data_IF_249639844021
#
_entry.id   IF_249639844021
#
_cell.length_a   1.000
_cell.length_b   1.000
_cell.length_c   1.000
_cell.angle_alpha   90.00
_cell.angle_beta   90.00
_cell.angle_gamma   90.00
#
_symmetry.space_group_name_H-M   'P 1'
#
loop_
_entity.id
_entity.type
_entity.pdbx_description
1 polymer ?
#
# COMPACT_ATOMS: atom_id res chain seq x y z
N UNK A 1 15.96 -36.19 -29.61
CA UNK A 1 14.76 -36.64 -28.79
C UNK A 1 15.54 -36.55 -27.73
N UNK A 2 15.27 -35.26 -27.20
CA UNK A 2 16.07 -35.11 -25.22
C UNK A 2 14.91 -35.25 -24.52
N UNK A 3 14.98 -35.89 -23.22
CA UNK A 3 14.02 -36.38 -22.58
C UNK A 3 13.67 -35.44 -21.67
N UNK A 4 12.38 -34.70 -21.64
CA UNK A 4 11.87 -34.17 -20.48
C UNK A 4 11.71 -35.14 -19.61
N UNK A 5 11.81 -36.22 -18.64
CA UNK A 5 11.93 -36.59 -17.68
C UNK A 5 12.33 -35.71 -16.48
N UNK A 6 13.08 -34.79 -16.50
CA UNK A 6 13.95 -34.54 -15.30
C UNK A 6 12.77 -32.89 -14.66
N UNK A 7 12.51 -32.30 -15.20
CA UNK A 7 11.51 -31.27 -14.72
C UNK A 7 10.37 -31.76 -14.08
N UNK A 8 9.92 -32.72 -13.35
CA UNK A 8 8.54 -33.46 -13.34
C UNK A 8 8.94 -33.64 -11.91
N UNK A 9 10.06 -33.98 -11.65
CA UNK A 9 10.57 -34.54 -9.50
C UNK A 9 11.13 -33.26 -9.24
N UNK A 10 11.40 -32.17 -9.89
CA UNK A 10 11.33 -30.50 -9.09
C UNK A 10 9.99 -29.99 -8.15
N UNK A 11 9.14 -30.38 -9.11
CA UNK A 11 7.61 -29.66 -8.24
C UNK A 11 7.29 -30.43 -6.90
N UNK A 12 7.33 -31.57 -6.40
CA UNK A 12 7.32 -32.29 -5.44
C UNK A 12 7.65 -31.92 -3.90
N UNK A 13 8.83 -30.92 -4.19
CA UNK A 13 9.33 -30.85 -2.86
C UNK A 13 9.09 -29.38 -2.70
N UNK A 14 8.01 -28.98 -1.77
CA UNK A 14 7.68 -27.84 -0.80
C UNK A 14 9.06 -27.05 -0.56
N UNK A 15 8.97 -26.18 -1.70
CA UNK A 15 10.05 -25.23 -1.13
C UNK A 15 9.18 -23.62 -1.39
N UNK A 16 8.25 -23.42 -0.45
CA UNK A 16 7.89 -21.81 0.36
C UNK A 16 9.33 -21.33 0.50
N UNK A 17 8.94 -20.04 -0.20
CA UNK A 17 9.42 -18.58 -0.09
C UNK A 17 8.76 -17.67 -0.93
N UNK A 18 8.39 -16.44 0.32
CA UNK A 18 7.56 -14.96 -0.38
C UNK A 18 9.18 -14.56 -1.12
N UNK A 19 8.45 -13.62 -2.11
CA UNK A 19 9.52 -12.06 -2.17
C UNK A 19 8.50 -11.24 -1.64
N UNK A 20 9.85 -10.83 -0.25
CA UNK A 20 9.49 -9.87 0.38
C UNK A 20 10.99 -8.92 -0.03
N UNK A 21 10.80 -7.81 -0.61
CA UNK A 21 11.70 -6.81 -0.24
C UNK A 21 11.69 -6.76 1.09
N UNK A 22 12.87 -7.58 2.03
CA UNK A 22 13.30 -7.70 3.11
C UNK A 22 14.33 -6.62 3.27
N UNK A 23 14.21 -5.23 3.95
CA UNK A 23 14.61 -4.23 4.29
C UNK A 23 15.75 -4.79 5.28
N UNK A 24 16.49 -5.48 5.23
CA UNK A 24 17.00 -5.60 6.32
C UNK A 24 18.12 -4.50 7.14
N UNK A 25 17.51 -3.71 8.13
CA UNK A 25 19.02 -3.10 8.57
C UNK A 25 20.20 -3.45 8.96
N UNK A 26 20.84 -3.00 7.74
CA UNK A 26 22.52 -3.21 7.51
C UNK A 26 23.00 -2.74 8.51
N UNK A 27 23.41 -4.15 9.40
CA UNK A 27 25.01 -3.96 10.72
C UNK A 27 25.69 -4.57 9.58
N UNK A 28 26.74 -3.59 10.41
CA UNK A 28 28.19 -3.05 9.59
C UNK A 28 28.98 -4.48 9.83
N UNK A 29 28.71 -4.96 11.11
CA UNK A 29 29.69 -7.01 11.23
C UNK A 29 29.28 -7.47 10.39
N UNK A 30 27.78 -7.66 10.09
CA UNK A 30 27.30 -8.62 9.32
C UNK A 30 26.74 -8.63 8.09
N UNK A 31 27.39 -7.45 7.47
CA UNK A 31 27.49 -7.02 5.99
C UNK A 31 27.69 -8.23 5.19
N UNK A 32 29.31 -8.94 5.28
CA UNK A 32 29.53 -9.54 4.90
C UNK A 32 28.57 -11.23 4.08
N UNK A 33 28.26 -11.21 5.71
CA UNK A 33 27.27 -12.08 5.19
C UNK A 33 25.65 -12.12 4.34
N UNK A 34 25.30 -11.10 4.29
CA UNK A 34 24.48 -10.40 3.91
C UNK A 34 24.30 -10.57 2.67
N UNK A 35 25.66 -9.81 2.01
CA UNK A 35 25.66 -10.12 0.66
C UNK A 35 26.60 -11.48 -0.01
N UNK A 36 27.06 -12.26 1.04
CA UNK A 36 27.18 -13.81 0.74
C UNK A 36 26.34 -14.22 0.43
N UNK A 37 24.91 -13.94 1.25
CA UNK A 37 23.41 -14.81 1.29
C UNK A 37 23.02 -14.51 -0.40
N UNK A 38 23.21 -13.04 -0.37
CA UNK A 38 22.57 -12.43 -1.45
C UNK A 38 23.41 -13.28 -3.18
N UNK A 39 24.40 -13.24 -2.97
CA UNK A 39 25.09 -13.49 -4.06
C UNK A 39 25.00 -15.41 -4.11
N UNK A 40 24.69 -16.13 -3.02
CA UNK A 40 24.50 -17.50 -2.97
C UNK A 40 23.14 -18.03 -3.78
N UNK A 41 22.67 -16.75 -3.95
CA UNK A 41 21.26 -17.63 -4.67
C UNK A 41 21.20 -17.38 -6.08
N UNK A 42 21.02 -18.38 -6.95
CA UNK A 42 21.17 -18.98 -8.17
C UNK A 42 20.45 -18.04 -8.71
N UNK A 43 21.05 -17.13 -9.70
CA UNK A 43 20.02 -15.99 -10.39
C UNK A 43 20.13 -16.80 -11.48
N UNK A 44 18.69 -17.25 -12.27
CA UNK A 44 18.06 -18.17 -13.73
C UNK A 44 18.30 -17.42 -14.48
N UNK A 45 17.36 -16.34 -13.87
CA UNK A 45 16.68 -15.67 -15.48
C UNK A 45 16.79 -14.23 -14.67
N UNK A 46 16.80 -13.19 -15.97
CA UNK A 46 16.82 -11.49 -16.16
C UNK A 46 15.88 -10.91 -17.39
N UNK A 47 15.43 -9.93 -16.75
CA UNK A 47 14.57 -9.46 -17.31
C UNK A 47 13.54 -9.89 -17.50
N UNK A 48 13.07 -10.52 -16.17
CA UNK A 48 11.45 -11.11 -16.26
C UNK A 48 10.05 -10.76 -16.14
N UNK A 49 9.61 -10.51 -17.00
CA UNK A 49 8.16 -9.62 -17.16
C UNK A 49 6.68 -11.07 -16.95
N UNK A 50 6.30 -10.77 -15.80
CA UNK A 50 5.05 -11.80 -15.85
C UNK A 50 3.86 -10.96 -16.35
N UNK A 51 2.83 -11.56 -16.68
CA UNK A 51 1.57 -10.88 -17.65
C UNK A 51 0.35 -12.09 -17.09
N UNK A 52 -0.44 -11.42 -16.15
CA UNK A 52 -1.62 -12.55 -16.11
C UNK A 52 -2.98 -11.90 -16.55
N UNK A 53 -3.58 -12.92 -16.70
CA UNK A 53 -4.75 -12.79 -17.51
C UNK A 53 -5.73 -13.59 -16.87
N UNK A 54 -6.64 -13.15 -16.05
CA UNK A 54 -7.87 -13.49 -15.39
C UNK A 54 -9.12 -13.21 -16.51
N UNK A 55 -9.95 -14.41 -16.42
CA UNK A 55 -11.41 -14.26 -16.78
C UNK A 55 -11.90 -13.07 -16.50
N UNK A 56 -12.74 -12.91 -17.43
CA UNK A 56 -13.89 -11.36 -17.81
C UNK A 56 -14.44 -10.94 -16.37
N UNK A 57 -14.98 -12.64 -15.65
CA UNK A 57 -16.07 -12.22 -14.41
C UNK A 57 -15.40 -11.71 -13.06
N UNK A 58 -14.04 -12.01 -13.23
CA UNK A 58 -12.46 -11.73 -12.42
C UNK A 58 -12.06 -9.96 -12.50
N UNK A 59 -11.70 -9.35 -11.16
CA UNK A 59 -10.33 -8.06 -11.25
C UNK A 59 -9.21 -8.64 -10.10
N UNK A 60 -8.17 -8.09 -10.77
CA UNK A 60 -7.11 -7.74 -9.24
C UNK A 60 -8.01 -6.77 -8.24
N UNK A 61 -7.08 -7.22 -7.04
CA UNK A 61 -7.89 -6.66 -6.28
C UNK A 61 -6.50 -5.08 -5.84
N UNK A 62 -6.76 -4.25 -5.43
CA UNK A 62 -5.92 -3.27 -5.15
C UNK A 62 -5.26 -2.74 -6.42
N UNK A 63 -6.15 -2.46 -7.66
CA UNK A 63 -5.50 -2.12 -8.52
C UNK A 63 -6.64 -1.59 -9.13
N UNK A 64 -6.38 -0.24 -8.77
CA UNK A 64 -7.32 1.00 -9.11
C UNK A 64 -7.42 1.74 -11.19
N UNK A 65 -6.43 1.26 -11.70
CA UNK A 65 -6.37 1.34 -12.55
C UNK A 65 -7.41 0.89 -13.80
N UNK A 66 -8.26 1.56 -14.59
CA UNK A 66 -8.96 1.11 -15.41
C UNK A 66 -8.77 0.36 -16.94
N UNK A 67 -7.56 0.55 -16.94
CA UNK A 67 -7.05 -0.41 -18.25
C UNK A 67 -6.79 -1.74 -17.52
N UNK A 68 -6.25 -1.85 -16.56
CA UNK A 68 -5.71 -3.51 -16.12
C UNK A 68 -6.71 -4.09 -15.82
N UNK A 69 -7.82 -4.54 -16.26
CA UNK A 69 -9.41 -4.67 -15.88
C UNK A 69 -9.31 -6.40 -15.51
N UNK A 70 -8.60 -7.04 -16.41
CA UNK A 70 -8.70 -8.35 -16.29
C UNK A 70 -6.94 -8.73 -16.52
N UNK A 71 -6.48 -8.07 -16.59
CA UNK A 71 -5.01 -8.23 -17.57
C UNK A 71 -4.54 -7.59 -16.32
N UNK A 72 -2.84 -7.89 -16.07
CA UNK A 72 -1.94 -6.87 -15.37
C UNK A 72 -0.81 -7.49 -15.93
N UNK A 73 0.43 -6.61 -16.02
CA UNK A 73 2.00 -6.52 -16.65
C UNK A 73 2.07 -6.49 -15.36
N UNK A 74 3.47 -7.22 -14.62
CA UNK A 74 4.26 -7.00 -13.85
C UNK A 74 5.80 -6.81 -14.25
N UNK A 75 6.62 -6.20 -13.97
CA UNK A 75 8.25 -6.38 -14.47
C UNK A 75 9.24 -6.51 -13.06
N UNK A 76 9.58 -7.88 -12.72
CA UNK A 76 10.01 -8.95 -11.96
C UNK A 76 11.04 -8.31 -11.76
N UNK A 77 12.19 -8.21 -12.93
CA UNK A 77 13.90 -8.33 -12.99
C UNK A 77 14.35 -9.08 -13.51
N UNK A 78 15.53 -9.32 -12.18
CA UNK A 78 15.98 -10.77 -11.99
C UNK A 78 15.05 -11.62 -11.04
N UNK A 79 15.34 -12.68 -11.23
CA UNK A 79 14.59 -13.52 -10.37
C UNK A 79 15.34 -15.33 -10.45
N UNK A 80 15.64 -15.34 -9.08
CA UNK A 80 16.07 -16.66 -8.57
C UNK A 80 14.60 -17.75 -8.23
N UNK A 81 15.23 -19.20 -7.81
CA UNK A 81 14.23 -20.12 -7.35
C UNK A 81 13.62 -19.72 -6.70
N UNK A 82 13.60 -18.91 -6.10
CA UNK A 82 13.05 -18.77 -4.41
C UNK A 82 11.60 -17.19 -4.82
N UNK A 83 11.71 -17.18 -6.11
CA UNK A 83 11.01 -15.73 -6.84
C UNK A 83 9.41 -16.35 -6.44
N UNK A 84 8.78 -15.73 -5.68
CA UNK A 84 7.22 -15.96 -5.97
C UNK A 84 6.36 -14.80 -5.64
N UNK A 85 5.81 -14.52 -7.13
CA UNK A 85 4.78 -13.75 -7.13
C UNK A 85 3.30 -13.94 -6.57
N UNK A 86 2.74 -13.05 -5.53
CA UNK A 86 1.04 -13.48 -5.13
C UNK A 86 0.58 -12.41 -5.49
N UNK A 87 -1.06 -12.76 -6.07
CA UNK A 87 -1.97 -12.10 -6.79
C UNK A 87 -3.04 -12.00 -5.86
N UNK A 88 -3.75 -10.95 -5.81
CA UNK A 88 -5.07 -10.79 -5.17
C UNK A 88 -6.13 -10.71 -6.29
N UNK A 89 -7.00 -11.71 -6.04
CA UNK A 89 -8.55 -11.17 -7.34
C UNK A 89 -9.78 -11.61 -6.04
N UNK A 90 -10.88 -10.59 -7.14
CA UNK A 90 -12.19 -10.94 -6.44
C UNK A 90 -13.47 -10.50 -7.88
N UNK A 91 -14.27 -11.10 -7.41
CA UNK A 91 -15.31 -11.50 -8.66
C UNK A 91 -15.52 -9.91 -8.66
N UNK A 92 -15.92 -9.34 -9.65
CA UNK A 92 -16.78 -8.34 -10.69
C UNK A 92 -18.20 -7.77 -9.75
N UNK A 93 -18.74 -7.00 -9.55
CA UNK A 93 -19.71 -6.76 -9.06
C UNK A 93 -20.99 -7.12 -9.72
N UNK A 94 -22.39 -6.81 -9.86
CA UNK A 94 -22.94 -7.09 -10.56
C UNK A 94 -23.45 -6.48 -11.76
N UNK A 95 -23.44 -5.22 -11.81
CA UNK A 95 -23.22 -4.19 -12.62
C UNK A 95 -22.26 -4.31 -13.53
N UNK A 96 -20.83 -4.52 -12.99
CA UNK A 96 -19.37 -4.93 -14.14
C UNK A 96 -19.50 -5.92 -14.50
N UNK A 97 -20.59 -7.07 -14.17
CA UNK A 97 -20.90 -8.58 -14.82
C UNK A 97 -21.65 -7.87 -15.94
N UNK A 98 -23.44 -7.37 -15.53
CA UNK A 98 -23.87 -6.91 -16.50
C UNK A 98 -23.49 -6.16 -17.91
N UNK A 99 -22.76 -5.34 -17.52
CA UNK A 99 -21.97 -4.52 -18.62
C UNK A 99 -21.19 -5.17 -19.69
N UNK A 100 -20.79 -6.22 -19.23
CA UNK A 100 -19.78 -7.48 -19.88
C UNK A 100 -20.85 -8.69 -20.32
N UNK A 101 -22.14 -8.58 -19.89
CA UNK A 101 -22.67 -9.68 -20.31
C UNK A 101 -22.37 -11.06 -19.89
N UNK A 102 -21.93 -11.28 -18.72
CA UNK A 102 -21.58 -12.79 -18.43
C UNK A 102 -22.77 -13.04 -17.15
N UNK A 103 -23.16 -14.01 -17.33
CA UNK A 103 -24.34 -14.67 -16.34
C UNK A 103 -22.79 -15.49 -15.51
N UNK A 104 -22.67 -15.12 -13.83
CA UNK A 104 -22.34 -15.73 -12.88
C UNK A 104 -22.99 -17.36 -12.95
N UNK A 105 -24.33 -17.72 -13.09
CA UNK A 105 -24.80 -18.88 -12.88
C UNK A 105 -24.51 -20.08 -14.15
N UNK A 106 -23.99 -19.78 -15.19
CA UNK A 106 -23.82 -20.25 -16.07
C UNK A 106 -22.29 -20.70 -16.23
N UNK A 107 -21.71 -20.57 -15.64
CA UNK A 107 -19.98 -20.48 -15.43
C UNK A 107 -19.45 -21.45 -14.47
N UNK A 108 -19.12 -22.65 -14.90
CA UNK A 108 -18.79 -23.77 -14.14
C UNK A 108 -17.42 -24.14 -14.02
N UNK A 109 -16.35 -23.52 -14.66
CA UNK A 109 -14.63 -23.33 -14.81
C UNK A 109 -14.66 -22.11 -15.38
N UNK A 110 -13.83 -21.45 -14.01
CA UNK A 110 -12.48 -19.77 -14.42
C UNK A 110 -11.56 -20.05 -14.98
N UNK A 111 -11.04 -20.02 -15.86
CA UNK A 111 -9.54 -20.34 -16.59
C UNK A 111 -8.99 -19.12 -15.87
N UNK A 112 -7.79 -19.63 -16.34
CA UNK A 112 -6.24 -18.34 -15.80
C UNK A 112 -5.34 -18.76 -16.31
N UNK A 113 -4.72 -17.49 -16.90
CA UNK A 113 -3.24 -17.74 -17.82
C UNK A 113 -2.15 -17.20 -17.26
N UNK A 114 -1.28 -17.76 -17.30
CA UNK A 114 0.26 -16.90 -16.62
C UNK A 114 1.02 -17.08 -17.75
N UNK A 115 1.37 -16.09 -18.25
CA UNK A 115 2.52 -15.87 -19.04
C UNK A 115 3.76 -14.97 -18.57
N UNK A 116 5.15 -15.78 -18.49
CA UNK A 116 6.12 -15.07 -17.91
C UNK A 116 7.21 -15.11 -19.27
N UNK A 117 7.46 -13.98 -19.48
CA UNK A 117 8.36 -13.40 -20.84
C UNK A 117 10.10 -13.05 -20.05
N UNK A 118 11.07 -14.28 -20.14
CA UNK A 118 12.40 -13.90 -19.22
C UNK A 118 13.73 -13.69 -20.50
N UNK A 119 15.07 -13.56 -20.24
CA UNK A 119 16.06 -14.11 -20.85
C UNK A 119 16.97 -14.70 -19.91
N UNK A 120 17.14 -15.82 -20.19
CA UNK A 120 18.06 -16.73 -19.90
C UNK A 120 19.60 -16.44 -19.93
N UNK A 121 20.17 -17.04 -18.89
CA UNK A 121 21.38 -16.58 -18.37
C UNK A 121 22.57 -16.86 -20.11
N UNK A 122 22.39 -17.57 -21.18
CA UNK A 122 22.85 -17.13 -22.12
C UNK A 122 22.64 -16.02 -22.90
N UNK A 123 21.49 -15.48 -22.56
CA UNK A 123 20.76 -14.56 -23.44
C UNK A 123 19.86 -13.87 -24.65
N UNK A 124 19.26 -15.44 -24.27
CA UNK A 124 18.09 -15.61 -25.69
C UNK A 124 16.77 -15.19 -24.52
N UNK A 125 15.79 -14.80 -25.43
CA UNK A 125 14.70 -14.11 -24.73
C UNK A 125 13.65 -15.98 -24.90
N UNK A 126 13.43 -16.17 -23.86
CA UNK A 126 12.04 -17.22 -24.05
C UNK A 126 11.08 -16.84 -23.29
N UNK A 127 9.62 -17.14 -23.56
CA UNK A 127 8.41 -17.26 -23.09
C UNK A 127 7.87 -18.49 -22.43
N UNK A 128 7.16 -18.64 -21.38
CA UNK A 128 6.78 -19.70 -20.65
C UNK A 128 5.06 -18.84 -20.66
N UNK A 129 4.22 -20.30 -21.23
CA UNK A 129 2.45 -19.85 -20.38
C UNK A 129 1.98 -21.33 -19.99
N UNK A 130 1.75 -20.88 -19.06
CA UNK A 130 1.04 -21.65 -17.55
C UNK A 130 -0.69 -21.39 -17.87
N UNK A 131 -1.49 -22.05 -17.97
CA UNK A 131 -3.14 -22.49 -18.13
C UNK A 131 -3.04 -22.83 -16.97
N UNK A 132 -4.51 -22.58 -15.84
CA UNK A 132 -4.82 -23.46 -15.19
C UNK A 132 -6.47 -22.99 -14.97
N UNK A 133 -7.25 -23.96 -14.63
CA UNK A 133 -8.53 -23.80 -14.72
C UNK A 133 -9.04 -24.23 -12.99
N UNK A 134 -10.10 -23.47 -12.20
CA UNK A 134 -10.55 -23.63 -11.13
C UNK A 134 -12.26 -23.97 -11.38
N UNK A 135 -12.68 -24.86 -10.57
CA UNK A 135 -14.52 -25.05 -11.03
C UNK A 135 -15.02 -23.85 -9.58
N UNK A 136 -16.27 -23.37 -10.27
CA UNK A 136 -16.49 -22.60 -9.83
C UNK A 136 -17.79 -23.29 -8.39
N UNK A 137 -17.05 -23.53 -7.17
CA UNK A 137 -17.68 -23.72 -6.22
C UNK A 137 -19.03 -23.49 -5.49
N UNK A 138 -20.21 -24.09 -5.38
CA UNK A 138 -21.16 -23.10 -4.82
C UNK A 138 -20.52 -23.23 -3.39
N UNK A 139 -20.95 -21.80 -2.40
CA UNK A 139 -20.75 -21.20 -0.84
C UNK A 139 -20.72 -22.22 0.29
N UNK A 140 -21.69 -23.01 0.00
CA UNK A 140 -22.37 -24.32 1.23
C UNK A 140 -20.87 -25.38 0.73
N UNK A 141 -20.58 -25.87 0.04
CA UNK A 141 -19.88 -26.63 -0.49
C UNK A 141 -18.10 -26.71 -0.08
N UNK A 142 -18.02 -25.63 -0.70
CA UNK A 142 -16.59 -24.52 -0.68
C UNK A 142 -15.88 -24.55 0.30
N UNK A 143 -16.77 -24.40 1.50
CA UNK A 143 -16.34 -23.75 2.81
C UNK A 143 -15.48 -25.07 3.74
N UNK A 144 -16.02 -26.09 3.35
CA UNK A 144 -15.25 -27.35 4.14
C UNK A 144 -14.19 -28.01 3.53
N UNK A 145 -14.10 -27.75 1.81
CA UNK A 145 -12.82 -28.95 1.52
C UNK A 145 -12.05 -28.79 0.83
N UNK A 146 -11.48 -27.22 1.08
CA UNK A 146 -10.41 -27.00 -0.39
C UNK A 146 -9.58 -25.92 -0.14
N UNK A 147 -9.88 -25.45 1.68
CA UNK A 147 -8.97 -23.90 2.05
C UNK A 147 -7.59 -24.50 2.45
N UNK A 148 -6.69 -24.32 1.48
CA UNK A 148 -5.36 -24.41 1.91
C UNK A 148 -4.97 -23.69 2.90
N UNK A 149 -4.83 -23.87 4.10
CA UNK A 149 -5.01 -23.09 5.38
C UNK A 149 -3.60 -22.78 5.75
N UNK A 150 -2.53 -23.39 4.51
CA UNK A 150 -0.53 -22.81 4.22
C UNK A 150 -0.74 -21.78 3.48
N UNK A 151 -1.73 -21.75 2.07
CA UNK A 151 -1.21 -20.52 1.62
C UNK A 151 -2.08 -18.77 2.22
N UNK A 152 -3.44 -19.35 3.00
CA UNK A 152 -4.52 -18.66 3.42
C UNK A 152 -3.74 -17.50 4.64
N UNK A 153 -2.59 -18.53 5.37
CA UNK A 153 -1.79 -17.94 6.82
C UNK A 153 -1.24 -17.50 5.89
N UNK A 154 -0.04 -17.68 4.85
CA UNK A 154 0.82 -16.91 4.25
C UNK A 154 0.74 -15.81 3.85
N UNK A 155 -0.35 -15.45 2.91
CA UNK A 155 -1.03 -14.15 2.24
C UNK A 155 -1.61 -13.26 3.27
N UNK A 156 -2.24 -13.86 4.59
CA UNK A 156 -2.46 -13.24 5.44
C UNK A 156 -0.81 -12.39 6.50
N UNK A 157 0.19 -13.16 6.69
CA UNK A 157 0.82 -12.69 6.96
C UNK A 157 2.20 -11.41 6.34
N UNK A 158 1.70 -11.64 5.01
CA UNK A 158 2.58 -10.89 3.73
C UNK A 158 1.59 -9.74 3.64
N UNK A 159 0.16 -9.34 3.91
CA UNK A 159 -0.52 -8.44 4.46
C UNK A 159 0.11 -7.70 5.68
N UNK A 160 0.02 -8.27 6.56
CA UNK A 160 0.60 -7.61 7.59
C UNK A 160 1.85 -7.51 8.29
N UNK A 161 2.70 -7.73 7.46
CA UNK A 161 4.19 -7.66 7.15
C UNK A 161 4.04 -6.08 6.25
N UNK A 162 3.11 -5.98 5.28
CA UNK A 162 3.38 -5.28 3.95
C UNK A 162 2.26 -3.17 4.94
N UNK A 163 1.79 -3.98 6.00
CA UNK A 163 1.05 -3.14 6.93
C UNK A 163 2.10 -2.43 7.92
N UNK A 164 2.83 -3.35 8.54
CA UNK A 164 3.37 -2.97 9.32
C UNK A 164 4.77 -2.28 9.22
N UNK A 165 5.23 -2.22 7.63
CA UNK A 165 6.76 -1.75 7.07
C UNK A 165 6.31 -0.63 6.41
N UNK A 166 4.57 -0.57 5.77
CA UNK A 166 3.70 0.85 5.74
C UNK A 166 4.20 2.25 6.73
N UNK A 167 3.37 1.74 8.26
CA UNK A 167 3.51 2.16 8.98
C UNK A 167 5.17 2.47 10.18
N UNK A 168 5.74 1.29 9.52
CA UNK A 168 7.55 2.08 10.00
C UNK A 168 7.91 2.75 9.33
N UNK A 169 7.91 2.69 8.10
CA UNK A 169 8.08 3.63 7.20
C UNK A 169 7.62 5.51 6.86
N UNK A 170 6.74 5.46 7.49
CA UNK A 170 5.54 6.63 7.78
C UNK A 170 6.39 7.30 9.48
N UNK A 171 6.96 6.62 10.23
CA UNK A 171 7.66 7.18 11.56
C UNK A 171 8.76 7.38 11.28
N UNK A 172 10.01 6.87 10.12
CA UNK A 172 11.12 7.13 10.47
C UNK A 172 11.51 8.26 9.19
N UNK A 173 9.75 8.70 8.52
CA UNK A 173 10.26 10.12 7.37
C UNK A 173 9.76 11.30 8.23
N UNK A 174 9.28 10.85 9.32
CA UNK A 174 8.45 12.01 10.03
C UNK A 174 9.62 13.19 10.52
N UNK A 175 10.64 12.22 10.91
CA UNK A 175 12.02 13.29 11.80
C UNK A 175 12.74 13.61 10.97
N UNK A 176 13.09 13.33 9.69
CA UNK A 176 13.44 13.66 8.57
C UNK A 176 12.94 14.94 7.61
N UNK A 177 11.54 15.15 7.40
CA UNK A 177 10.61 16.16 6.71
C UNK A 177 10.74 17.43 8.38
N UNK A 178 10.78 16.81 9.30
CA UNK A 178 11.29 17.95 10.77
C UNK A 178 12.56 18.50 10.88
N UNK A 179 13.68 17.74 10.48
CA UNK A 179 14.53 18.14 10.67
C UNK A 179 14.94 19.18 9.53
N UNK A 180 14.25 18.79 8.09
CA UNK A 180 14.76 19.46 6.97
C UNK A 180 13.45 20.88 7.20
N UNK A 181 12.73 21.24 7.85
CA UNK A 181 11.86 22.48 8.33
C UNK A 181 12.50 23.05 8.90
N UNK A 182 12.77 22.68 9.81
CA UNK A 182 13.90 22.79 11.04
C UNK A 182 15.14 23.70 10.41
N UNK A 183 16.10 22.88 9.67
CA UNK A 183 17.12 23.40 8.97
C UNK A 183 16.64 24.48 7.98
N UNK A 184 15.57 24.47 7.21
CA UNK A 184 14.86 25.84 6.60
C UNK A 184 14.50 26.62 7.51
N UNK A 185 14.16 26.41 8.46
CA UNK A 185 13.88 27.62 9.33
C UNK A 185 15.14 28.38 9.60
N UNK A 186 15.78 27.58 10.38
CA UNK A 186 17.07 27.83 10.67
C UNK A 186 18.01 28.92 9.69
N UNK A 187 17.45 28.39 8.78
CA UNK A 187 18.66 29.08 6.81
C UNK A 187 17.95 30.72 7.33
N UNK A 188 16.44 30.38 7.26
CA UNK A 188 15.53 32.09 7.02
C UNK A 188 16.35 32.60 8.52
N UNK A 189 16.51 32.41 9.25
CA UNK A 189 17.22 32.81 10.64
C UNK A 189 17.93 34.00 10.02
N UNK A 190 19.15 33.39 9.84
CA UNK A 190 20.52 33.73 9.61
C UNK A 190 20.48 34.83 8.09
N UNK A 191 19.81 34.54 7.47
CA UNK A 191 19.19 35.69 6.36
C UNK A 191 18.91 36.91 6.78
N UNK A 192 17.60 36.50 7.67
CA UNK A 192 17.28 37.65 8.61
C UNK A 192 18.67 38.79 9.14
N UNK A 193 19.43 37.61 10.12
CA UNK A 193 20.82 38.37 10.99
C UNK A 193 21.81 38.80 9.86
N UNK A 194 21.67 38.41 8.56
CA UNK A 194 22.96 38.95 7.56
C UNK A 194 22.10 40.50 7.18
N UNK A 195 20.56 40.13 6.56
CA UNK A 195 20.38 41.79 6.23
C UNK A 195 20.61 42.71 7.17
N UNK A 196 20.37 42.60 8.85
CA UNK A 196 20.56 43.85 9.74
C UNK A 196 21.69 44.07 9.85
N UNK A 197 22.99 43.52 9.49
CA UNK A 197 24.04 43.68 9.78
C UNK A 197 24.48 44.51 8.72
N UNK A 198 24.17 44.52 7.56
CA UNK A 198 23.77 45.24 5.87
C UNK A 198 23.65 46.82 6.34
N UNK A 199 22.43 46.93 6.88
CA UNK A 199 22.32 47.81 7.05
C UNK A 199 22.07 48.51 8.16
N UNK A 200 23.08 47.98 9.22
CA UNK A 200 23.68 48.76 10.16
C UNK A 200 25.34 49.68 9.12
N UNK A 201 25.63 49.33 8.44
CA UNK A 201 26.57 49.19 7.68
C UNK A 201 26.66 50.58 7.18
N UNK A 202 25.61 50.62 6.41
CA UNK A 202 24.35 51.07 5.41
C UNK A 202 24.21 53.33 5.65
N UNK A 203 23.91 53.25 7.07
CA UNK A 203 22.82 54.32 7.86
C UNK A 203 24.26 55.41 8.28
N UNK A 204 25.37 55.47 7.39
CA UNK A 204 25.99 56.95 7.72
C UNK A 204 26.04 57.56 6.30
N UNK A 205 25.47 58.20 5.75
CA UNK A 205 25.50 59.53 4.70
C UNK A 205 24.79 58.87 3.53
N UNK A 206 23.49 58.98 3.67
CA UNK A 206 22.79 59.43 2.20
C UNK A 206 21.81 60.50 2.98
N UNK A 207 21.31 61.66 2.61
CA UNK A 207 20.38 62.77 2.78
C UNK A 207 18.86 62.28 2.21
N UNK A 208 18.17 62.13 2.76
CA UNK A 208 16.59 62.00 2.37
C UNK A 208 16.37 62.70 1.15
N UNK A 209 16.20 61.79 -0.31
CA UNK A 209 15.68 62.76 -1.20
C UNK A 209 13.88 62.28 -0.86
N UNK A 210 12.71 62.87 -1.43
CA UNK A 210 10.98 62.57 -1.05
C UNK A 210 11.24 61.71 -2.15
N UNK A 211 10.38 60.79 -1.90
CA UNK A 211 10.23 59.52 -2.11
C UNK A 211 9.32 59.39 -3.79
N UNK A 212 9.29 59.59 -4.52
CA UNK A 212 8.32 59.79 -5.71
C UNK A 212 6.91 59.00 -5.22
N UNK A 213 5.73 59.91 -5.56
CA UNK A 213 4.22 59.28 -5.54
C UNK A 213 4.48 57.92 -6.10
N UNK A 214 4.72 57.41 -6.90
CA UNK A 214 4.49 56.04 -7.32
C UNK A 214 5.73 55.10 -6.53
N UNK A 215 6.21 55.55 -5.37
CA UNK A 215 6.28 54.18 -4.51
C UNK A 215 5.46 53.99 -3.68
N UNK A 216 4.94 55.26 -3.36
CA UNK A 216 3.43 55.01 -2.17
C UNK A 216 2.01 53.86 -2.59
N UNK A 217 2.01 54.59 -3.98
CA UNK A 217 1.14 53.46 -4.69
C UNK A 217 1.62 52.16 -4.81
N UNK A 218 2.91 51.41 -5.02
CA UNK A 218 3.63 50.21 -4.85
C UNK A 218 3.37 49.33 -3.47
N UNK A 219 3.28 50.25 -2.28
CA UNK A 219 3.43 49.63 -1.26
C UNK A 219 2.06 49.62 -0.34
N UNK A 220 1.01 50.19 -1.13
CA UNK A 220 -0.61 50.02 -1.02
C UNK A 220 -0.40 48.77 -1.69
N UNK A 221 -0.37 48.58 -2.96
CA UNK A 221 -0.55 47.45 -3.27
C UNK A 221 -0.46 46.23 -2.67
N UNK A 222 1.00 46.31 -2.01
CA UNK A 222 1.09 45.00 -1.14
C UNK A 222 0.66 44.64 0.34
N UNK A 223 0.24 45.72 0.83
CA UNK A 223 -0.51 45.73 2.01
C UNK A 223 -2.27 45.12 1.57
N UNK A 224 -2.68 45.33 0.47
CA UNK A 224 -3.95 44.70 0.16
C UNK A 224 -3.55 43.42 -0.03
N UNK A 225 -2.67 42.94 -0.42
CA UNK A 225 -2.50 41.44 -0.73
C UNK A 225 -1.74 40.85 0.58
N UNK A 226 -1.37 41.33 1.68
CA UNK A 226 -0.72 41.05 2.89
C UNK A 226 -2.28 40.91 3.60
N UNK A 227 -3.77 41.70 3.64
CA UNK A 227 -5.01 41.24 4.13
C UNK A 227 -5.67 40.22 3.46
N UNK A 228 -5.46 39.97 2.30
CA UNK A 228 -6.34 39.03 1.71
C UNK A 228 -5.19 37.96 1.74
N UNK A 229 -4.48 37.60 2.12
CA UNK A 229 -3.73 36.44 2.63
C UNK A 229 -4.05 36.32 4.21
N UNK A 230 -4.14 37.02 4.69
CA UNK A 230 -4.26 36.98 6.07
C UNK A 230 -5.47 36.18 6.59
N UNK A 231 -6.91 37.30 5.68
CA UNK A 231 -8.34 36.63 5.64
C UNK A 231 -8.42 35.46 5.23
N UNK A 232 -7.58 34.66 4.08
CA UNK A 232 -8.03 33.49 3.52
C UNK A 232 -7.00 32.76 4.63
N UNK A 233 -6.42 32.40 5.14
CA UNK A 233 -5.36 32.22 5.86
C UNK A 233 -6.62 31.96 7.34
N UNK A 234 -7.20 32.75 7.94
CA UNK A 234 -8.29 32.70 8.92
C UNK A 234 -9.21 31.69 8.86
N UNK A 235 -9.90 32.12 7.03
CA UNK A 235 -11.03 31.39 6.94
C UNK A 235 -10.91 29.89 6.95
N UNK A 236 -9.78 29.54 6.31
CA UNK A 236 -8.89 28.03 6.60
C UNK A 236 -9.02 27.37 8.05
N UNK A 237 -8.71 28.50 9.08
CA UNK A 237 -7.91 27.81 10.09
C UNK A 237 -9.43 26.91 10.58
N UNK A 238 -10.57 28.40 10.51
CA UNK A 238 -12.22 28.15 11.25
C UNK A 238 -12.69 26.79 10.82
N UNK A 239 -12.11 26.70 9.33
CA UNK A 239 -12.69 25.19 8.66
C UNK A 239 -11.89 23.93 9.01
N UNK A 240 -10.68 24.03 9.52
CA UNK A 240 -10.49 22.72 10.05
C UNK A 240 -10.29 22.61 11.53
N UNK A 241 -10.72 23.27 12.25
CA UNK A 241 -11.27 23.00 13.29
C UNK A 241 -12.52 22.70 13.99
N UNK A 242 -13.81 23.03 12.57
CA UNK A 242 -15.02 22.66 12.66
C UNK A 242 -14.94 21.15 12.05
N UNK A 243 -14.30 20.41 11.10
CA UNK A 243 -13.61 19.33 10.97
C UNK A 243 -13.21 18.52 11.77
N UNK A 244 -12.32 18.74 12.59
CA UNK A 244 -11.49 18.14 14.07
C UNK A 244 -12.72 17.86 14.71
N UNK A 245 -13.94 18.80 15.26
CA UNK A 245 -14.63 18.44 16.24
C UNK A 245 -15.95 17.18 15.59
N UNK A 246 -15.95 17.62 14.35
CA UNK A 246 -17.24 16.61 13.63
C UNK A 246 -16.71 15.26 14.08
N UNK A 247 -15.07 14.80 13.61
CA UNK A 247 -14.90 13.52 13.40
C UNK A 247 -14.52 13.08 15.00
N UNK A 248 -14.15 14.23 16.65
CA UNK A 248 -13.95 13.96 17.26
C UNK A 248 -15.68 13.08 18.00
N UNK A 249 -16.59 13.64 17.20
CA UNK A 249 -17.80 13.43 17.89
C UNK A 249 -18.25 11.66 16.83
N UNK A 250 -17.83 11.52 15.43
CA UNK A 250 -18.28 10.48 15.24
C UNK A 250 -17.79 9.02 15.79
N UNK A 251 -16.17 9.43 16.39
CA UNK A 251 -15.64 8.29 17.05
C UNK A 251 -16.16 7.71 18.69
N UNK A 252 -17.04 9.24 19.32
CA UNK A 252 -17.56 8.52 20.51
C UNK A 252 -18.73 8.03 20.04
N UNK A 253 -19.53 8.02 18.98
CA UNK A 253 -20.34 7.41 18.67
C UNK A 253 -20.31 6.14 18.31
N UNK A 254 -19.12 5.68 17.55
CA UNK A 254 -18.81 4.42 17.27
C UNK A 254 -18.67 3.20 18.18
N UNK A 255 -18.09 4.11 19.67
CA UNK A 255 -17.63 3.40 20.53
C UNK A 255 -18.83 2.90 21.63
N UNK A 256 -19.61 3.81 21.58
CA UNK A 256 -20.90 3.56 22.38
C UNK A 256 -21.69 2.33 21.51
N UNK A 257 -21.59 2.28 20.20
CA UNK A 257 -22.37 0.88 20.02
C UNK A 257 -21.71 -0.29 20.09
N UNK A 258 -20.22 -0.24 20.03
CA UNK A 258 -19.78 -1.62 20.76
C UNK A 258 -19.50 -2.02 21.73
N UNK A 259 -19.82 -1.18 22.64
CA UNK A 259 -19.89 -1.46 24.23
C UNK A 259 -21.28 -2.30 24.31
N UNK A 260 -22.25 -1.81 23.75
CA UNK A 260 -23.64 -1.95 23.30
C UNK A 260 -23.93 -3.37 23.05
N UNK A 261 -22.87 -3.36 21.90
CA UNK A 261 -22.74 -5.18 21.31
C UNK A 261 -22.56 -6.09 22.04
N UNK A 262 -21.38 -5.14 22.73
CA UNK A 262 -20.29 -6.57 23.88
C UNK A 262 -21.56 -6.96 25.17
N UNK A 263 -21.69 -5.64 25.60
CA UNK A 263 -23.19 -6.31 26.77
C UNK A 263 -24.57 -7.01 26.19
N UNK A 264 -24.85 -6.63 24.94
CA UNK A 264 -25.66 -8.10 24.68
C UNK A 264 -25.25 -9.22 24.52
N UNK A 265 -24.05 -9.22 23.64
CA UNK A 265 -23.50 -10.64 23.90
C UNK A 265 -23.03 -11.21 25.45
N UNK A 266 -22.95 -10.66 26.06
CA UNK A 266 -22.87 -11.10 27.65
C UNK A 266 -24.57 -11.69 28.51
N UNK A 267 -25.38 -11.11 28.06
CA UNK A 267 -26.70 -10.95 28.39
C UNK A 267 -27.45 -13.01 27.52
N UNK A 268 -26.99 -12.45 26.14
CA UNK A 268 -27.27 -13.84 25.96
C UNK A 268 -26.49 -15.28 26.42
N UNK A 269 -25.50 -15.32 26.87
CA UNK A 269 -24.52 -15.69 27.33
C UNK A 269 -24.49 -16.76 28.45
N UNK A 270 -25.35 -15.89 29.17
CA UNK A 270 -25.61 -15.82 31.12
C UNK A 270 -27.02 -17.07 30.35
N UNK A 271 -28.00 -16.49 29.73
CA UNK A 271 -29.45 -16.60 29.07
C UNK A 271 -29.58 -18.29 29.04
N UNK A 272 -28.30 -18.51 28.11
CA UNK A 272 -27.82 -20.17 27.97
C UNK A 272 -27.60 -20.95 28.87
N UNK A 273 -26.77 -20.44 30.06
CA UNK A 273 -26.28 -21.02 31.18
C UNK A 273 -27.36 -21.05 32.02
N UNK A 274 -28.27 -20.45 32.22
CA UNK A 274 -29.43 -20.83 32.94
C UNK A 274 -30.29 -21.70 32.61
N UNK A 275 -30.76 -21.59 31.04
CA UNK A 275 -31.37 -22.91 30.36
C UNK A 275 -31.05 -24.37 30.80
N UNK A 276 -29.42 -24.00 30.59
CA UNK A 276 -28.81 -25.44 30.79
C UNK A 276 -28.88 -25.97 32.08
N UNK A 277 -28.46 -25.21 32.95
CA UNK A 277 -29.13 -25.99 34.00
C UNK A 277 -29.89 -26.17 34.95
N UNK A 278 -31.25 -25.77 34.03
CA UNK A 278 -32.77 -25.80 34.74
C UNK A 278 -32.68 -27.56 34.27
N UNK A 279 -31.98 -27.92 32.70
CA UNK A 279 -32.03 -29.05 31.95
C UNK A 279 -31.35 -30.11 32.88
N UNK A 280 -30.56 -29.69 33.72
CA UNK A 280 -30.11 -31.04 34.31
C UNK A 280 -30.50 -31.12 36.18
N UNK A 281 -31.35 -30.45 36.37
CA UNK A 281 -32.45 -30.70 37.17
C UNK A 281 -33.77 -31.49 37.37
N UNK A 282 -33.81 -32.01 35.94
CA UNK A 282 -35.27 -32.59 35.63
C UNK A 282 -34.38 -34.11 35.26
#
# INVERSE_FOLDING_TARGET
MMQINNLRKFWEKDVKLTYQEVYTRVKPPDIEKDFANILKDELIETQVQLFINLHRALKFKGVDDPNFGNKIKREIGNATITTTQIFEYQVKNDQELQKEQIHIKDLKSVPFQNKVTYTNLHGDKLQYVKEAEVEVIHKRIAQKNSIDRKLLRNLNLQQLIGWLCSKKCCYQQQPIQLREKLNFLNSQSKIVNCSLKIRNKKRQIIPEQPLSFLDKVSNFKKREEKKQIIAISLSVSCKINKAKSEFQKQKNHNNNQEQNKQKNKIFKNQNKRKKFNLFQLR
#
